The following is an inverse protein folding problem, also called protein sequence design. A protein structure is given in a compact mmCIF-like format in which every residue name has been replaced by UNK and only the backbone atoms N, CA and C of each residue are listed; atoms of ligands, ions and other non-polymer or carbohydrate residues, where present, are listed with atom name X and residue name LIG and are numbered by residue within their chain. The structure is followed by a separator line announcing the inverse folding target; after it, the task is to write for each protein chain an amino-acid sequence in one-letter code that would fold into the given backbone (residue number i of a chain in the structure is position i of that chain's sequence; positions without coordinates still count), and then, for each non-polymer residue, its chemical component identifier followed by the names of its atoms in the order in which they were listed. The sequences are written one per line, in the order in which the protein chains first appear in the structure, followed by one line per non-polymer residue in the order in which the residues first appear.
data_IF_138058472480
#
_entry.id   IF_138058472480
#
_cell.length_a   1.000
_cell.length_b   1.000
_cell.length_c   1.000
_cell.angle_alpha   90.00
_cell.angle_beta   90.00
_cell.angle_gamma   90.00
#
_symmetry.space_group_name_H-M   'P 1'
#
loop_
_entity.id
_entity.type
_entity.pdbx_description
1 polymer ?
#
# COMPACT_ATOMS: atom_id res chain seq x y z
N UNK A 1 -9.55 -12.64 -13.76
CA UNK A 1 -8.69 -11.21 -12.64
C UNK A 1 -9.72 -10.49 -13.48
N UNK A 2 -10.41 -9.88 -12.36
CA UNK A 2 -11.48 -8.66 -13.10
C UNK A 2 -10.43 -7.39 -12.11
N UNK A 3 -10.50 -6.26 -13.36
CA UNK A 3 -9.85 -4.99 -13.45
C UNK A 3 -10.22 -4.17 -12.92
N UNK A 4 -10.81 -3.64 -11.68
CA UNK A 4 -11.49 -2.90 -10.99
C UNK A 4 -10.95 -1.70 -9.71
N UNK A 5 -9.63 -2.26 -9.34
CA UNK A 5 -8.51 -1.52 -8.32
C UNK A 5 -7.72 -0.31 -9.21
N UNK A 6 -7.65 -0.37 -10.16
CA UNK A 6 -6.74 0.60 -10.71
C UNK A 6 -6.84 1.98 -11.31
N UNK A 7 -7.95 3.22 -11.01
CA UNK A 7 -8.15 4.14 -11.18
C UNK A 7 -7.81 5.07 -9.98
N UNK A 8 -8.36 4.56 -8.53
CA UNK A 8 -8.02 5.85 -7.49
C UNK A 8 -6.13 5.46 -6.74
N UNK A 9 -6.22 4.18 -7.51
CA UNK A 9 -4.62 4.02 -6.60
C UNK A 9 -3.70 4.03 -7.70
N UNK A 10 -3.97 4.33 -9.17
CA UNK A 10 -2.93 4.73 -9.77
C UNK A 10 -2.86 6.24 -9.84
N UNK A 11 -4.16 6.90 -9.68
CA UNK A 11 -4.00 8.65 -9.36
C UNK A 11 -3.03 9.37 -8.02
N UNK A 12 -3.73 8.27 -7.44
CA UNK A 12 -2.94 8.64 -5.52
C UNK A 12 -1.25 8.10 -5.96
N UNK A 13 -1.14 6.68 -6.79
CA UNK A 13 -0.04 6.39 -6.55
C UNK A 13 1.25 7.67 -7.94
N UNK A 14 0.16 8.04 -8.48
CA UNK A 14 0.89 9.08 -9.44
C UNK A 14 1.11 10.37 -8.98
N UNK A 15 0.40 10.57 -7.86
CA UNK A 15 0.76 12.13 -6.76
C UNK A 15 1.47 11.61 -5.82
N UNK A 16 1.43 10.54 -5.11
CA UNK A 16 3.26 9.52 -4.37
C UNK A 16 4.21 9.41 -5.44
N UNK A 17 4.57 9.73 -6.67
CA UNK A 17 5.68 9.67 -7.28
C UNK A 17 5.71 11.44 -8.03
N UNK A 18 5.03 11.82 -8.47
CA UNK A 18 5.48 13.23 -8.46
C UNK A 18 5.55 13.76 -7.05
N UNK A 19 6.40 14.99 -7.62
CA UNK A 19 6.47 15.74 -6.47
C UNK A 19 5.45 16.78 -6.02
N UNK A 20 4.99 17.42 -4.78
CA UNK A 20 4.01 18.24 -3.97
C UNK A 20 4.67 19.56 -4.39
N UNK A 21 4.07 20.28 -5.16
CA UNK A 21 4.23 21.77 -5.72
C UNK A 21 4.86 22.74 -4.65
N UNK A 22 5.88 22.76 -3.69
CA UNK A 22 5.55 23.87 -2.85
C UNK A 22 6.51 24.97 -3.21
N UNK A 23 5.90 26.26 -3.22
CA UNK A 23 6.98 27.74 -3.46
C UNK A 23 6.57 27.70 -5.23
N UNK A 24 5.76 28.90 -5.51
CA UNK A 24 5.61 29.05 -6.55
C UNK A 24 7.04 30.12 -7.70
N UNK A 25 7.07 29.08 -8.38
CA UNK A 25 7.60 30.02 -9.60
C UNK A 25 7.13 30.06 -10.83
N UNK A 26 6.79 31.39 -11.13
CA UNK A 26 6.29 32.20 -12.59
C UNK A 26 6.91 31.53 -13.73
N UNK A 27 5.89 31.06 -14.78
CA UNK A 27 6.04 31.14 -16.23
C UNK A 27 6.62 29.66 -16.54
N UNK A 28 6.14 28.85 -17.13
CA UNK A 28 6.20 28.04 -18.73
C UNK A 28 5.02 27.26 -19.23
N UNK A 29 4.42 27.14 -20.06
CA UNK A 29 3.03 26.88 -20.53
C UNK A 29 3.72 25.77 -21.37
N UNK A 30 3.03 24.31 -21.41
CA UNK A 30 2.54 23.36 -22.29
C UNK A 30 1.68 22.08 -22.24
N UNK A 31 0.35 23.17 -22.49
CA UNK A 31 -0.60 21.45 -23.01
C UNK A 31 -0.49 21.02 -24.12
N UNK A 32 -0.66 19.82 -24.30
CA UNK A 32 -1.50 19.34 -26.00
C UNK A 32 -0.61 17.37 -26.08
N UNK A 33 -1.88 16.74 -25.25
CA UNK A 33 -1.59 15.43 -25.87
C UNK A 33 -2.79 14.33 -25.27
N UNK A 34 -4.15 15.69 -25.23
CA UNK A 34 -5.09 14.41 -25.12
C UNK A 34 -6.00 14.40 -26.07
N UNK A 35 -5.93 14.77 -27.34
CA UNK A 35 -6.85 14.77 -28.44
C UNK A 35 -6.72 13.55 -29.68
N UNK A 36 -5.81 12.73 -29.80
CA UNK A 36 -5.51 11.61 -30.90
C UNK A 36 -6.12 10.27 -30.28
N UNK A 37 -6.86 9.68 -28.89
CA UNK A 37 -7.31 8.67 -28.81
C UNK A 37 -9.20 8.62 -28.98
N UNK A 38 -9.92 9.44 -29.71
CA UNK A 38 -11.54 9.34 -29.72
C UNK A 38 -11.81 8.79 -31.24
N UNK A 39 -10.85 8.61 -32.38
CA UNK A 39 -11.37 8.36 -33.97
C UNK A 39 -10.99 7.15 -34.38
N UNK A 40 -10.87 5.79 -33.85
CA UNK A 40 -10.98 4.73 -34.00
C UNK A 40 -11.45 3.36 -33.49
N UNK A 41 -13.16 3.89 -33.86
CA UNK A 41 -14.30 2.69 -32.96
C UNK A 41 -15.48 2.75 -33.91
N UNK A 42 -15.86 3.17 -34.94
CA UNK A 42 -17.00 2.91 -35.86
C UNK A 42 -17.01 2.38 -37.07
N UNK A 43 -17.43 1.17 -37.31
CA UNK A 43 -17.20 0.20 -38.43
C UNK A 43 -17.92 -0.74 -38.44
N UNK A 44 -19.15 -0.97 -38.96
CA UNK A 44 -20.15 -1.67 -39.70
C UNK A 44 -19.67 -2.69 -40.53
N UNK A 45 -20.35 -3.35 -41.28
CA UNK A 45 -21.62 -4.37 -41.29
C UNK A 45 -21.29 -5.29 -40.67
N UNK A 46 -22.74 -6.40 -40.69
CA UNK A 46 -23.55 -7.38 -41.81
C UNK A 46 -24.63 -8.45 -41.02
N UNK A 47 -25.68 -7.36 -41.52
CA UNK A 47 -27.16 -8.48 -41.08
C UNK A 47 -26.59 -10.38 -41.93
N UNK A 48 -27.25 -11.62 -41.28
CA UNK A 48 -28.81 -11.77 -42.16
C UNK A 48 -29.53 -12.37 -41.42
N UNK A 49 -30.61 -13.01 -42.34
CA UNK A 49 -32.00 -13.05 -41.93
C UNK A 49 -32.65 -14.19 -41.65
N UNK A 50 -34.08 -14.06 -40.76
CA UNK A 50 -34.89 -15.06 -41.54
C UNK A 50 -35.73 -16.09 -40.49
N UNK A 51 -36.97 -16.17 -40.16
CA UNK A 51 -38.14 -17.20 -39.64
C UNK A 51 -37.94 -18.23 -38.30
N UNK A 52 -39.11 -17.72 -37.97
CA UNK A 52 -39.35 -18.32 -37.02
C UNK A 52 -40.16 -19.55 -37.48
N UNK A 53 -40.55 -20.39 -37.40
CA UNK A 53 -42.20 -20.96 -37.34
C UNK A 53 -42.53 -22.96 -36.24
N UNK A 54 -43.53 -22.44 -35.63
CA UNK A 54 -43.93 -23.13 -35.04
C UNK A 54 -44.29 -24.73 -35.31
N UNK A 55 -44.07 -25.40 -34.89
CA UNK A 55 -45.00 -26.58 -34.13
C UNK A 55 -44.96 -27.50 -33.02
N UNK A 56 -46.22 -27.84 -32.42
CA UNK A 56 -46.09 -28.95 -31.24
C UNK A 56 -46.69 -30.29 -31.86
N UNK A 57 -45.54 -31.31 -31.67
CA UNK A 57 -46.19 -32.88 -31.51
C UNK A 57 -44.98 -33.78 -31.80
N UNK A 58 -45.04 -34.81 -31.25
CA UNK A 58 -45.81 -35.78 -29.83
C UNK A 58 -45.33 -36.66 -29.29
N UNK A 59 -45.48 -36.69 -28.42
CA UNK A 59 -45.38 -38.11 -27.10
C UNK A 59 -44.39 -39.57 -27.51
N UNK A 60 -44.38 -40.20 -26.89
CA UNK A 60 -43.87 -39.86 -25.65
C UNK A 60 -43.38 -41.41 -24.98
N UNK A 61 -42.03 -41.58 -24.56
CA UNK A 61 -41.58 -43.19 -24.48
C UNK A 61 -40.65 -42.40 -23.09
N UNK A 62 -40.75 -43.69 -21.87
CA UNK A 62 -39.74 -43.50 -20.91
C UNK A 62 -39.90 -42.61 -19.35
N UNK A 63 -41.19 -42.67 -18.75
CA UNK A 63 -41.39 -41.99 -17.60
C UNK A 63 -39.90 -43.77 -16.65
N UNK A 64 -39.05 -42.65 -16.24
CA UNK A 64 -37.66 -43.01 -15.84
C UNK A 64 -36.84 -42.06 -15.64
N UNK A 65 -35.71 -41.65 -14.55
CA UNK A 65 -35.11 -40.85 -14.53
C UNK A 65 -35.26 -39.26 -14.33
N UNK A 66 -36.35 -38.92 -13.23
CA UNK A 66 -36.47 -38.01 -13.27
C UNK A 66 -36.71 -36.94 -11.07
N UNK A 67 -35.41 -38.21 -10.65
CA UNK A 67 -35.56 -38.09 -9.23
C UNK A 67 -34.07 -37.57 -9.35
N UNK A 68 -33.40 -37.88 -9.58
CA UNK A 68 -32.18 -37.98 -9.45
C UNK A 68 -31.23 -36.18 -9.99
N UNK A 69 -32.01 -35.76 -11.15
CA UNK A 69 -31.86 -34.29 -11.52
C UNK A 69 -32.00 -33.36 -10.60
N UNK A 70 -32.70 -33.65 -9.54
CA UNK A 70 -33.08 -32.35 -8.45
C UNK A 70 -32.44 -31.86 -7.34
N UNK A 71 -31.84 -32.73 -6.90
CA UNK A 71 -30.46 -33.14 -5.89
C UNK A 71 -28.79 -32.29 -6.04
N UNK A 72 -28.87 -32.27 -7.24
CA UNK A 72 -27.80 -31.72 -7.55
C UNK A 72 -27.68 -30.08 -7.66
N UNK A 73 -28.53 -29.63 -6.94
CA UNK A 73 -29.28 -27.69 -7.32
C UNK A 73 -29.54 -27.47 -5.88
N UNK A 74 -28.81 -27.76 -5.15
CA UNK A 74 -29.37 -27.22 -3.57
C UNK A 74 -28.39 -27.61 -2.49
N UNK A 75 -27.51 -27.29 -3.34
CA UNK A 75 -25.58 -27.73 -2.59
C UNK A 75 -25.16 -26.05 -2.35
N UNK A 76 -25.84 -25.07 -2.41
CA UNK A 76 -25.07 -23.43 -2.90
C UNK A 76 -25.27 -22.50 -1.88
N UNK A 77 -25.60 -22.63 -1.01
CA UNK A 77 -25.69 -21.61 0.58
C UNK A 77 -24.95 -21.94 1.74
N UNK A 78 -24.19 -22.39 1.32
CA UNK A 78 -23.22 -22.63 2.48
C UNK A 78 -21.63 -21.79 1.94
N UNK A 79 -21.58 -20.51 1.86
CA UNK A 79 -20.54 -20.11 0.94
C UNK A 79 -20.60 -18.56 1.06
N UNK A 80 -21.06 -18.00 1.78
CA UNK A 80 -20.85 -16.77 3.06
C UNK A 80 -18.83 -16.36 1.88
N UNK A 81 -18.67 -15.71 1.00
CA UNK A 81 -17.50 -15.70 0.80
C UNK A 81 -16.87 -15.06 2.32
N UNK A 82 -15.98 -15.47 2.64
CA UNK A 82 -14.41 -15.24 2.89
C UNK A 82 -14.26 -15.00 1.65
N UNK A 83 -14.10 -13.22 1.34
CA UNK A 83 -13.80 -13.00 0.72
C UNK A 83 -12.28 -12.79 0.97
N UNK A 84 -11.68 -13.59 0.50
CA UNK A 84 -9.96 -13.35 0.20
C UNK A 84 -9.31 -11.61 0.32
N UNK A 85 -10.16 -11.48 1.39
CA UNK A 85 -9.02 -9.73 1.71
C UNK A 85 -7.80 -10.26 1.42
N UNK A 86 -7.34 -9.81 0.26
CA UNK A 86 -6.12 -10.06 -0.04
C UNK A 86 -5.03 -9.20 0.53
N UNK A 87 -4.67 -9.63 1.53
CA UNK A 87 -4.49 -8.66 2.69
C UNK A 87 -3.72 -7.54 2.43
N UNK A 88 -3.86 -5.87 2.58
CA UNK A 88 -3.71 -5.33 2.04
C UNK A 88 -2.59 -4.91 2.71
N UNK A 89 -1.47 -5.24 2.03
CA UNK A 89 0.20 -4.87 2.59
C UNK A 89 0.53 -3.22 2.80
N UNK A 90 -0.21 -3.18 4.06
CA UNK A 90 0.03 -1.73 4.65
C UNK A 90 1.36 -1.02 4.39
N UNK A 91 2.60 -1.81 4.41
CA UNK A 91 3.88 -0.99 4.45
C UNK A 91 4.39 -1.17 2.97
N UNK A 92 4.57 -0.42 2.24
CA UNK A 92 5.17 -0.47 0.86
C UNK A 92 6.47 0.21 0.09
N UNK A 93 7.45 -0.54 0.11
CA UNK A 93 9.05 -0.23 -0.15
C UNK A 93 8.94 -0.05 -1.31
N UNK A 94 9.10 1.08 -2.50
CA UNK A 94 8.57 1.48 -3.53
C UNK A 94 10.55 1.06 -4.56
N UNK A 95 11.36 0.50 -3.74
CA UNK A 95 12.55 0.31 -4.20
C UNK A 95 13.31 -0.97 -3.59
N UNK A 96 14.01 -1.70 -4.66
CA UNK A 96 14.47 -3.22 -3.94
C UNK A 96 15.13 -2.97 -3.24
N UNK A 97 15.76 -1.78 -3.13
CA UNK A 97 16.98 -1.44 -1.59
C UNK A 97 16.23 -1.73 -0.64
N UNK A 98 14.73 -0.68 -0.09
CA UNK A 98 13.84 -0.20 1.14
C UNK A 98 13.33 -2.17 1.08
N UNK A 99 12.85 -2.65 0.14
CA UNK A 99 12.60 -4.13 0.39
C UNK A 99 13.30 -4.83 1.03
N UNK A 100 14.40 -4.76 0.62
CA UNK A 100 15.71 -5.43 1.43
C UNK A 100 16.32 -5.39 2.79
N UNK A 101 16.40 -4.05 2.73
CA UNK A 101 16.62 -3.43 4.00
C UNK A 101 15.11 -3.80 4.82
N UNK A 102 13.91 -4.08 4.67
CA UNK A 102 13.10 -4.48 5.14
C UNK A 102 12.45 -5.65 5.78
N UNK A 103 12.92 -6.64 4.59
CA UNK A 103 12.91 -8.24 4.80
C UNK A 103 14.16 -8.34 6.23
N UNK A 104 15.21 -8.04 5.61
CA UNK A 104 16.72 -8.40 6.68
C UNK A 104 16.03 -7.86 8.14
N UNK A 105 15.72 -6.49 7.81
CA UNK A 105 14.65 -5.83 9.70
C UNK A 105 13.96 -7.06 10.08
N UNK A 106 12.83 -7.35 9.10
CA UNK A 106 11.69 -8.65 9.76
C UNK A 106 12.30 -9.66 9.87
N UNK A 107 13.65 -9.99 9.61
CA UNK A 107 14.19 -11.63 10.07
C UNK A 107 14.92 -11.29 11.19
N UNK A 108 15.44 -9.66 11.64
CA UNK A 108 16.27 -9.99 12.84
C UNK A 108 15.59 -8.98 14.05
N UNK A 109 14.08 -8.45 13.61
CA UNK A 109 13.90 -7.82 14.59
C UNK A 109 12.64 -8.14 15.20
N UNK A 110 12.33 -8.55 16.29
CA UNK A 110 10.56 -8.62 16.82
C UNK A 110 9.83 -7.19 16.95
N UNK A 111 10.54 -6.49 17.11
CA UNK A 111 10.01 -4.84 17.71
C UNK A 111 9.72 -4.79 16.14
N UNK A 112 10.48 -4.67 14.96
CA UNK A 112 9.77 -3.74 13.51
C UNK A 112 9.13 -5.20 13.03
N UNK A 113 8.61 -6.78 13.48
CA UNK A 113 7.40 -7.06 13.39
C UNK A 113 6.27 -7.08 13.63
N UNK A 114 6.40 -6.67 14.91
CA UNK A 114 5.24 -6.09 15.88
C UNK A 114 4.57 -4.24 15.65
N UNK A 115 5.73 -3.82 14.84
CA UNK A 115 5.14 -2.69 14.09
C UNK A 115 4.48 -2.39 12.70
N UNK A 116 5.17 -3.43 11.83
CA UNK A 116 4.45 -4.07 10.89
C UNK A 116 3.37 -4.58 10.92
N UNK A 117 2.87 -5.43 12.03
CA UNK A 117 1.60 -5.99 12.12
C UNK A 117 0.65 -5.28 13.05
N UNK A 118 0.96 -4.26 13.82
CA UNK A 118 0.29 -2.70 14.52
C UNK A 118 -0.05 -2.01 13.30
N UNK A 119 0.47 -1.84 12.01
CA UNK A 119 0.24 -0.73 10.84
C UNK A 119 -0.83 -1.68 10.41
N UNK A 120 -0.35 -3.20 9.89
CA UNK A 120 -1.10 -4.17 9.14
C UNK A 120 -2.74 -3.99 9.50
N UNK A 121 -2.69 -4.17 10.91
CA UNK A 121 -4.09 -4.03 11.53
C UNK A 121 -4.62 -2.50 11.30
N UNK A 122 -4.06 -1.55 11.05
CA UNK A 122 -4.69 -0.23 11.00
C UNK A 122 -5.81 0.32 9.53
N UNK A 123 -5.99 1.51 9.53
CA UNK A 123 -6.61 1.93 8.00
C UNK A 123 -5.48 2.95 7.24
N UNK A 124 -4.22 2.80 7.92
CA UNK A 124 -2.99 3.27 7.64
C UNK A 124 -2.61 2.70 6.33
N UNK A 125 -1.94 3.20 5.27
CA UNK A 125 -1.24 2.73 4.07
C UNK A 125 0.06 3.61 3.89
N UNK A 126 1.05 3.07 4.26
CA UNK A 126 2.40 3.91 4.45
C UNK A 126 3.19 3.27 2.77
N UNK A 127 4.04 4.62 2.18
CA UNK A 127 4.80 4.21 1.03
C UNK A 127 5.87 4.44 1.34
N UNK A 128 7.05 3.73 1.60
CA UNK A 128 8.66 4.23 1.84
C UNK A 128 8.98 4.25 1.04
N UNK A 129 10.19 5.40 0.27
CA UNK A 129 10.33 5.44 -0.99
C UNK A 129 11.64 6.48 -0.67
N UNK A 130 12.83 6.32 -1.50
CA UNK A 130 13.58 7.00 -1.81
C UNK A 130 13.56 9.01 -1.45
N UNK A 131 14.24 9.18 -1.04
CA UNK A 131 13.94 10.78 -1.19
C UNK A 131 15.02 11.06 -2.36
N UNK A 132 14.02 11.70 -3.31
CA UNK A 132 14.19 12.71 -4.32
C UNK A 132 14.08 14.19 -4.79
N UNK A 133 14.16 15.31 -4.72
CA UNK A 133 16.31 14.91 -4.42
C UNK A 133 16.41 15.10 -3.24
N UNK A 134 17.93 14.46 -2.92
CA UNK A 134 17.87 14.03 -1.29
C UNK A 134 18.00 15.50 -1.12
N UNK A 135 17.37 15.72 0.21
CA UNK A 135 17.76 17.18 0.87
C UNK A 135 18.63 16.62 2.38
N UNK A 136 19.90 17.60 2.15
CA UNK A 136 20.97 17.39 3.20
C UNK A 136 21.03 16.63 4.09
N UNK A 137 20.32 17.64 4.93
CA UNK A 137 20.10 17.68 6.49
C UNK A 137 18.66 16.10 7.07
N UNK A 138 18.10 15.70 6.38
CA UNK A 138 16.70 15.27 6.73
C UNK A 138 17.06 13.81 6.03
N UNK A 139 17.14 12.63 7.00
CA UNK A 139 17.65 11.25 6.65
C UNK A 139 16.30 10.77 6.67
N UNK A 140 14.91 10.45 7.09
CA UNK A 140 13.96 10.04 7.22
C UNK A 140 12.73 11.57 7.18
N UNK A 141 11.51 11.82 6.71
CA UNK A 141 10.55 12.13 6.87
C UNK A 141 8.85 11.77 6.02
N UNK A 142 8.27 11.77 7.20
CA UNK A 142 6.81 11.08 7.30
C UNK A 142 5.81 12.03 6.50
N UNK A 143 5.09 12.28 5.54
CA UNK A 143 3.97 12.77 4.70
C UNK A 143 2.92 12.18 5.10
N UNK A 144 1.67 13.25 5.46
CA UNK A 144 0.34 12.90 4.77
C UNK A 144 0.24 13.14 3.74
N UNK A 145 -0.69 12.29 2.62
CA UNK A 145 -0.27 12.48 1.32
C UNK A 145 -1.84 12.16 1.17
N UNK A 146 -2.77 11.26 1.59
CA UNK A 146 -4.58 11.82 0.92
C UNK A 146 -4.83 10.65 1.92
N UNK A 147 -6.11 11.21 2.47
CA UNK A 147 -7.51 10.76 2.92
C UNK A 147 -8.42 10.27 2.33
N UNK A 148 -9.45 9.05 2.37
CA UNK A 148 -10.21 8.37 1.71
C UNK A 148 -11.16 7.79 2.74
N UNK A 149 -12.60 7.67 2.25
CA UNK A 149 -13.40 6.54 3.15
C UNK A 149 -12.73 5.67 3.44
N UNK A 150 -12.32 5.49 4.95
CA UNK A 150 -11.86 4.29 5.54
C UNK A 150 -10.14 3.91 4.97
N UNK A 151 -9.85 4.42 4.74
CA UNK A 151 -7.86 4.83 4.55
C UNK A 151 -7.66 5.76 4.60
N UNK A 152 -6.20 6.14 5.10
CA UNK A 152 -5.05 7.02 4.74
C UNK A 152 -3.76 6.94 4.30
N UNK A 153 -3.30 7.80 3.39
CA UNK A 153 -2.23 7.12 2.78
C UNK A 153 -1.06 8.43 3.37
N UNK A 154 -0.10 7.45 3.85
CA UNK A 154 1.21 8.05 4.68
C UNK A 154 2.31 7.63 3.17
N UNK A 155 3.46 8.93 3.33
CA UNK A 155 4.69 8.59 2.38
C UNK A 155 6.27 8.35 3.42
N UNK A 156 6.63 7.95 3.85
CA UNK A 156 8.06 7.73 4.18
C UNK A 156 9.03 8.35 2.84
N UNK A 157 9.52 9.06 3.11
CA UNK A 157 10.98 9.68 2.43
C UNK A 157 11.77 9.29 2.97
N UNK A 158 13.01 8.63 2.37
CA UNK A 158 14.69 8.05 3.25
C UNK A 158 15.77 8.70 2.33
N UNK A 159 16.29 8.90 3.31
CA UNK A 159 17.77 9.36 2.19
C UNK A 159 18.47 8.25 1.83
N UNK A 160 19.43 8.01 0.43
CA UNK A 160 19.33 6.81 -0.06
C UNK A 160 20.93 6.62 0.41
N UNK A 161 21.88 7.74 0.75
CA UNK A 161 23.35 7.27 0.55
C UNK A 161 23.38 7.27 2.61
N UNK A 162 22.61 6.56 3.04
CA UNK A 162 22.48 5.92 4.36
C UNK A 162 23.38 4.59 4.54
N UNK A 163 24.22 4.12 5.50
CA UNK A 163 24.64 2.54 5.48
C UNK A 163 23.36 1.33 5.33
N UNK A 164 22.74 0.51 5.55
CA UNK A 164 22.08 -0.43 5.40
C UNK A 164 21.26 -0.23 6.81
N UNK A 165 22.27 -0.33 8.24
CA UNK A 165 21.88 -0.58 9.45
C UNK A 165 21.15 1.25 9.70
N UNK A 166 21.80 2.08 9.36
CA UNK A 166 21.80 3.25 9.44
C UNK A 166 19.98 3.37 8.61
N UNK A 167 19.27 3.15 7.74
CA UNK A 167 18.85 3.08 6.81
C UNK A 167 17.23 2.31 7.27
N UNK A 168 17.80 1.27 8.06
CA UNK A 168 16.69 0.62 9.07
C UNK A 168 16.46 1.17 9.79
N UNK A 169 17.28 1.92 10.69
CA UNK A 169 16.97 2.66 12.14
C UNK A 169 15.87 3.65 11.23
N UNK A 170 15.83 4.36 10.64
CA UNK A 170 15.37 5.52 10.46
C UNK A 170 14.41 4.44 9.81
N UNK A 171 13.89 3.95 8.87
CA UNK A 171 12.78 3.31 8.24
C UNK A 171 11.35 2.78 9.53
N UNK A 172 12.64 1.98 10.74
CA UNK A 172 11.84 1.80 11.77
C UNK A 172 11.10 3.21 12.54
N UNK A 173 12.40 4.33 12.44
CA UNK A 173 11.22 5.55 13.54
C UNK A 173 10.39 5.92 12.97
N UNK A 174 10.47 6.15 11.37
CA UNK A 174 9.58 6.52 9.86
C UNK A 174 8.08 5.70 10.58
N UNK A 175 8.65 4.73 10.84
CA UNK A 175 7.31 3.37 10.62
C UNK A 175 6.80 3.75 12.22
N UNK A 176 7.30 4.20 12.75
CA UNK A 176 6.42 4.26 14.25
C UNK A 176 5.60 5.62 14.46
N UNK A 177 6.36 6.49 13.32
CA UNK A 177 5.21 7.79 13.34
C UNK A 177 4.15 7.68 12.43
N UNK A 178 4.36 6.44 11.58
CA UNK A 178 3.10 6.08 11.03
C UNK A 178 1.90 5.48 12.11
N UNK A 179 2.59 4.45 13.19
CA UNK A 179 1.76 3.65 13.87
C UNK A 179 1.42 4.78 14.97
N UNK A 180 2.02 6.25 15.22
CA UNK A 180 1.31 7.29 16.14
C UNK A 180 0.06 8.02 15.12
N UNK A 181 0.06 7.87 13.93
CA UNK A 181 -0.83 8.60 13.02
C UNK A 181 -1.65 7.35 13.13
N UNK A 182 -1.85 6.42 12.95
CA UNK A 182 -2.54 5.02 13.22
C UNK A 182 -3.40 4.92 14.42
N UNK A 183 -2.62 5.10 15.44
CA UNK A 183 -3.50 5.36 16.74
C UNK A 183 -4.10 6.58 16.60
N UNK A 184 -3.94 7.75 16.27
CA UNK A 184 -4.48 8.79 16.33
C UNK A 184 -6.08 9.46 14.92
N UNK A 185 -7.02 8.33 14.99
CA UNK A 185 -7.86 8.64 14.27
C UNK A 185 -8.41 10.27 13.64
N UNK A 186 -8.18 10.73 14.51
CA UNK A 186 -8.81 12.34 14.07
C UNK A 186 -7.72 12.70 12.93
N UNK A 187 -6.10 11.80 12.92
CA UNK A 187 -5.37 12.63 11.91
C UNK A 187 -5.73 12.42 10.86
N UNK A 188 -6.66 13.12 10.26
CA UNK A 188 -7.02 13.40 8.09
C UNK A 188 -6.62 14.15 7.20
N UNK A 189 -5.33 14.63 7.75
CA UNK A 189 -4.62 15.81 6.75
C UNK A 189 -3.17 16.27 7.73
N UNK A 190 -2.43 16.58 7.02
CA UNK A 190 -1.36 17.56 6.81
C UNK A 190 -1.46 18.25 8.59
N UNK A 191 -2.21 19.01 8.52
CA UNK A 191 -2.48 20.09 9.44
C UNK A 191 -3.25 19.28 11.11
N UNK A 192 -3.89 17.97 10.85
CA UNK A 192 -4.15 17.43 11.72
C UNK A 192 -2.96 16.83 12.30
N UNK A 193 -1.85 16.48 11.55
CA UNK A 193 -0.51 15.84 11.72
C UNK A 193 0.24 16.65 12.49
N UNK A 194 0.31 17.46 11.76
CA UNK A 194 1.27 18.60 12.64
C UNK A 194 0.22 18.93 14.15
N UNK A 195 -0.84 19.06 14.47
CA UNK A 195 -1.44 19.17 15.38
C UNK A 195 -0.82 18.14 16.38
N UNK A 196 -0.92 16.73 16.16
CA UNK A 196 -0.68 15.44 16.92
C UNK A 196 0.29 15.70 17.54
N UNK A 197 1.92 16.25 16.41
CA UNK A 197 3.39 16.05 16.72
C UNK A 197 3.20 17.29 17.96
N UNK A 198 3.11 18.46 17.58
CA UNK A 198 2.77 19.37 18.86
C UNK A 198 2.30 19.22 20.02
N UNK A 199 1.73 17.80 20.26
CA UNK A 199 1.16 17.37 21.41
C UNK A 199 2.05 16.38 22.20
N UNK A 200 2.57 15.22 21.08
CA UNK A 200 3.03 14.22 21.70
C UNK A 200 4.75 14.21 21.12
N UNK A 201 5.16 14.88 21.02
CA UNK A 201 6.81 15.20 19.88
C UNK A 201 7.16 16.68 20.29
N UNK A 202 8.05 16.79 19.72
CA UNK A 202 8.86 18.30 20.30
C UNK A 202 9.65 18.38 18.37
N UNK A 203 9.27 19.32 18.02
CA UNK A 203 10.30 20.14 17.18
C UNK A 203 11.50 20.40 16.71
N UNK A 204 12.46 19.75 15.94
CA UNK A 204 13.81 19.15 15.87
C UNK A 204 14.24 20.80 15.42
N UNK A 205 13.96 20.65 13.91
CA UNK A 205 14.04 21.86 13.37
C UNK A 205 12.53 22.03 12.53
N UNK A 206 12.34 23.54 12.13
CA UNK A 206 11.17 23.89 11.87
C UNK A 206 9.93 23.52 10.90
N UNK A 207 8.98 22.44 11.22
CA UNK A 207 8.09 21.47 10.55
C UNK A 207 9.02 19.96 10.43
N UNK A 208 10.05 19.52 11.25
CA UNK A 208 10.32 18.24 11.55
C UNK A 208 10.21 17.94 12.93
N UNK A 209 9.18 17.33 13.46
CA UNK A 209 8.96 16.90 14.71
C UNK A 209 9.22 15.89 14.81
N UNK A 210 9.46 15.08 16.24
CA UNK A 210 10.03 14.04 16.17
C UNK A 210 9.77 13.41 18.13
N UNK A 211 9.45 12.07 18.38
CA UNK A 211 8.78 11.46 19.74
C UNK A 211 10.13 10.37 19.87
N UNK A 212 10.24 10.57 21.26
CA UNK A 212 11.16 9.72 22.07
C UNK A 212 10.60 8.10 21.78
N UNK A 213 8.91 7.97 21.54
CA UNK A 213 8.94 6.59 20.87
C UNK A 213 9.37 6.47 19.74
N UNK A 214 9.89 7.24 18.78
CA UNK A 214 9.98 7.03 17.12
C UNK A 214 11.86 6.47 17.24
N UNK A 215 12.22 7.44 18.23
CA UNK A 215 14.10 7.07 18.60
C UNK A 215 14.18 5.83 19.27
N UNK A 216 13.30 5.32 20.25
CA UNK A 216 13.01 4.53 21.23
C UNK A 216 13.22 2.73 20.59
N UNK A 217 12.50 3.15 19.54
CA UNK A 217 12.09 2.20 18.21
C UNK A 217 13.43 2.12 17.25
N UNK A 218 13.52 2.97 17.11
CA UNK A 218 14.84 3.04 15.92
C UNK A 218 15.81 2.24 16.59
N UNK A 219 16.35 2.65 17.87
CA UNK A 219 17.63 2.32 18.21
C UNK A 219 17.30 1.01 18.48
N UNK A 220 15.98 0.36 18.59
CA UNK A 220 15.81 -0.95 19.62
C UNK A 220 15.60 -2.09 18.61
N UNK A 221 15.10 -1.85 17.05
CA UNK A 221 15.00 -2.23 15.66
C UNK A 221 16.93 -2.57 15.42
N UNK A 222 17.72 -1.31 15.16
CA UNK A 222 19.06 -1.57 15.04
C UNK A 222 19.83 -2.44 16.17
N UNK A 223 19.15 -2.60 17.74
CA UNK A 223 20.02 -3.62 18.49
C UNK A 223 19.72 -4.99 18.19
N UNK A 224 18.53 -5.10 17.93
CA UNK A 224 18.23 -6.53 17.70
C UNK A 224 18.77 -7.05 16.04
N UNK A 225 18.95 -6.66 15.32
CA UNK A 225 19.33 -7.07 13.81
C UNK A 225 20.92 -7.43 14.89
N UNK A 226 21.44 -6.10 14.98
CA UNK A 226 23.05 -6.11 15.76
C UNK A 226 23.22 -7.93 15.90
N UNK A 227 22.28 -7.92 17.38
CA UNK A 227 22.37 -9.15 17.83
C UNK A 227 21.99 -10.27 17.04
N UNK A 228 21.00 -10.44 16.09
CA UNK A 228 20.79 -11.12 14.77
C UNK A 228 21.72 -11.38 14.71
N UNK A 229 22.50 -10.59 13.99
CA UNK A 229 23.79 -10.82 12.79
C UNK A 229 25.17 -11.41 13.64
N UNK A 230 25.32 -10.95 14.81
CA UNK A 230 26.48 -11.43 15.57
C UNK A 230 26.03 -13.08 15.48
N UNK A 231 24.80 -13.78 16.17
CA UNK A 231 24.44 -15.07 16.54
C UNK A 231 24.25 -15.98 14.94
N UNK A 232 23.84 -15.11 14.11
CA UNK A 232 24.01 -16.03 12.52
C UNK A 232 25.43 -16.40 12.03
N UNK A 233 26.58 -15.44 12.45
CA UNK A 233 28.08 -15.35 12.35
C UNK A 233 28.59 -15.92 13.12
N UNK A 234 28.45 -16.23 14.72
CA UNK A 234 28.87 -17.30 15.56
C UNK A 234 28.38 -18.48 15.45
N UNK A 235 27.25 -18.98 14.85
CA UNK A 235 26.92 -20.19 13.76
C UNK A 235 27.79 -20.72 13.05
N UNK A 236 28.18 -19.73 12.15
CA UNK A 236 28.81 -19.78 10.49
C UNK A 236 30.22 -20.28 11.10
N UNK A 237 30.83 -19.41 12.62
CA UNK A 237 32.23 -20.45 12.69
C UNK A 237 32.76 -21.08 13.25
N UNK A 238 31.29 -22.11 13.95
CA UNK A 238 31.67 -23.23 14.07
C UNK A 238 31.24 -24.97 13.24
N UNK A 239 31.26 -24.47 11.92
CA UNK A 239 31.29 -25.14 11.05
C UNK A 239 32.20 -25.37 10.22
#
# INVERSE_FOLDING_TARGET
MPRTWLAVDRRIAANLIEEQPGIRHRDNPRTHFAEQLRSAADGTPIAPTRRMSSSRARLSWLRRLYVASALCLAVTVSGIAAGDRTELIRVRATSARLQAVLADGIAGSETLRELIDTLQRSDVIVFIAPQVPAKELIWGELHFAASAPGVRYLRVNVKQELSRMQLLEVVAHELQHAAEVAAASHVVSTKTMEALYDRIGFEIVRGQHETDAARAIGDRVRHEVLEYEEALQAAQRKH
#
